data_IF_145263524234
#
_entry.id   IF_145263524234
#
_cell.length_a   1.000
_cell.length_b   1.000
_cell.length_c   1.000
_cell.angle_alpha   90.00
_cell.angle_beta   90.00
_cell.angle_gamma   90.00
#
_symmetry.space_group_name_H-M   'P 1'
#
loop_
_entity.id
_entity.type
_entity.pdbx_description
1 polymer ?
#
# COMPACT_ATOMS: atom_id res chain seq x y z
N UNK A 1 20.92 -4.38 -1.03
CA UNK A 1 19.73 -4.36 -0.11
C UNK A 1 19.73 -5.83 -0.84
N UNK A 2 19.00 -6.52 0.30
CA UNK A 2 18.40 -7.81 -0.07
C UNK A 2 17.06 -7.02 -0.28
N UNK A 3 16.21 -7.93 -1.18
CA UNK A 3 14.59 -7.23 -1.74
C UNK A 3 14.04 -7.42 -0.54
N UNK A 4 13.13 -6.38 -0.16
CA UNK A 4 12.43 -5.94 0.81
C UNK A 4 11.35 -7.39 1.12
N UNK A 5 10.67 -7.33 2.29
CA UNK A 5 9.72 -7.89 2.16
C UNK A 5 8.24 -7.42 1.62
N UNK A 6 7.32 -7.80 1.20
CA UNK A 6 5.77 -7.41 1.15
C UNK A 6 4.52 -7.45 1.85
N UNK A 7 4.01 -6.36 1.61
CA UNK A 7 2.46 -6.31 2.66
C UNK A 7 1.79 -5.55 2.07
N UNK A 8 0.54 -6.20 1.33
CA UNK A 8 -0.44 -6.39 0.99
C UNK A 8 -1.43 -5.45 2.34
N UNK A 9 -2.34 -4.48 2.18
CA UNK A 9 -3.01 -3.67 3.21
C UNK A 9 -4.73 -3.95 3.12
N UNK A 10 -4.82 -4.91 3.51
CA UNK A 10 -6.27 -5.23 3.54
C UNK A 10 -7.34 -5.17 4.54
N UNK A 11 -7.35 -3.75 4.91
CA UNK A 11 -8.13 -3.54 6.23
C UNK A 11 -9.17 -2.54 5.92
N UNK A 12 -9.42 -2.70 4.60
CA UNK A 12 -10.74 -2.29 3.92
C UNK A 12 -12.02 -2.51 4.04
N UNK A 13 -13.48 -1.84 4.11
CA UNK A 13 -14.38 -2.54 4.58
C UNK A 13 -15.23 -2.01 2.94
N UNK A 14 -15.81 -3.12 2.77
CA UNK A 14 -16.42 -2.74 1.68
C UNK A 14 -18.04 -2.24 1.19
N UNK A 15 -17.95 -0.77 2.74
CA UNK A 15 -19.20 -0.36 3.34
C UNK A 15 -20.09 0.26 2.42
N UNK A 16 -19.40 0.53 1.26
CA UNK A 16 -20.36 1.06 0.39
C UNK A 16 -20.72 0.00 -1.03
N UNK A 17 -20.04 -0.58 -1.26
CA UNK A 17 -20.29 -2.16 -1.86
C UNK A 17 -21.24 -3.45 -1.40
N UNK A 18 -21.82 -2.96 -0.65
CA UNK A 18 -23.10 -3.91 0.16
C UNK A 18 -22.06 -4.30 1.27
N UNK A 19 -21.23 -4.46 1.78
CA UNK A 19 -20.68 -4.94 2.92
C UNK A 19 -19.32 -6.22 2.11
N UNK A 20 -18.89 -6.56 3.58
CA UNK A 20 -17.40 -7.67 3.32
C UNK A 20 -16.31 -6.77 2.91
N UNK A 21 -15.08 -8.19 2.70
CA UNK A 21 -14.56 -7.68 2.31
C UNK A 21 -13.99 -6.75 0.56
N UNK A 22 -13.68 -5.76 0.93
CA UNK A 22 -13.72 -5.14 -0.65
C UNK A 22 -12.40 -6.21 -1.75
N UNK A 23 -11.05 -5.94 -1.07
CA UNK A 23 -10.54 -6.90 -1.95
C UNK A 23 -10.88 -8.46 -2.32
N UNK A 24 -12.01 -8.52 -2.06
CA UNK A 24 -12.31 -10.39 -2.57
C UNK A 24 -13.43 -9.73 -3.72
N UNK A 25 -13.75 -8.68 -4.40
CA UNK A 25 -14.50 -8.34 -5.20
C UNK A 25 -13.78 -8.90 -6.41
N UNK A 26 -14.45 -9.26 -7.70
CA UNK A 26 -13.95 -9.68 -8.38
C UNK A 26 -14.15 -8.36 -9.83
N UNK A 27 -12.80 -8.62 -10.34
CA UNK A 27 -12.99 -8.39 -12.21
C UNK A 27 -12.20 -8.97 -12.62
N UNK A 28 -12.61 -9.09 -13.95
CA UNK A 28 -12.49 -10.00 -14.52
C UNK A 28 -12.27 -11.70 -14.71
N UNK A 29 -12.71 -11.70 -13.46
CA UNK A 29 -13.19 -13.39 -13.03
C UNK A 29 -11.99 -14.34 -11.85
N UNK A 30 -10.89 -13.01 -11.60
CA UNK A 30 -10.07 -12.84 -10.54
C UNK A 30 -10.88 -11.78 -9.07
N UNK A 31 -10.19 -11.86 -7.93
CA UNK A 31 -10.27 -11.05 -6.52
C UNK A 31 -9.02 -10.00 -6.84
N UNK A 32 -9.55 -8.69 -6.57
CA UNK A 32 -8.53 -7.63 -6.55
C UNK A 32 -7.27 -7.54 -5.36
N UNK A 33 -7.68 -8.26 -4.60
CA UNK A 33 -6.40 -9.21 -3.65
C UNK A 33 -5.28 -10.25 -4.69
N UNK A 34 -6.30 -10.96 -4.72
CA UNK A 34 -5.52 -11.80 -5.90
C UNK A 34 -4.66 -11.37 -7.16
N UNK A 35 -5.12 -10.49 -7.65
CA UNK A 35 -4.90 -9.25 -9.14
C UNK A 35 -3.43 -8.66 -7.86
N UNK A 36 -3.71 -8.10 -6.77
CA UNK A 36 -2.57 -7.14 -5.98
C UNK A 36 -1.64 -8.64 -5.76
N UNK A 37 -1.85 -9.50 -5.03
CA UNK A 37 -1.04 -10.43 -4.88
C UNK A 37 0.06 -11.01 -6.18
N UNK A 38 -0.49 -11.46 -7.62
CA UNK A 38 0.25 -11.53 -8.24
C UNK A 38 1.00 -10.34 -9.13
N UNK A 39 0.93 -9.55 -8.69
CA UNK A 39 1.58 -8.16 -9.44
C UNK A 39 2.78 -8.50 -8.12
N UNK A 40 2.58 -8.25 -6.84
CA UNK A 40 3.20 -7.76 -5.96
C UNK A 40 4.49 -9.25 -5.73
N UNK A 41 4.04 -9.79 -5.66
CA UNK A 41 4.51 -11.42 -5.31
C UNK A 41 6.11 -11.46 -6.27
N UNK A 42 5.89 -11.20 -7.13
CA UNK A 42 7.28 -11.27 -8.32
C UNK A 42 8.67 -10.22 -7.68
N UNK A 43 7.95 -9.19 -7.45
CA UNK A 43 8.83 -8.03 -6.91
C UNK A 43 9.50 -7.86 -5.31
N UNK A 44 9.24 -8.96 -4.65
CA UNK A 44 9.59 -8.74 -3.06
C UNK A 44 10.12 -10.12 -2.72
N UNK A 45 10.95 -10.32 -1.29
CA UNK A 45 11.60 -11.85 -1.31
C UNK A 45 10.45 -12.47 -0.34
N UNK A 46 9.38 -11.96 0.69
CA UNK A 46 8.04 -12.71 0.40
C UNK A 46 7.41 -11.76 0.83
N UNK A 47 5.84 -12.30 0.41
CA UNK A 47 4.40 -11.83 0.59
C UNK A 47 3.45 -11.88 1.84
N UNK A 48 2.99 -11.11 2.89
CA UNK A 48 2.11 -11.14 3.75
C UNK A 48 0.45 -10.36 3.63
N UNK A 49 -0.44 -10.94 4.01
CA UNK A 49 -1.56 -10.31 4.05
C UNK A 49 -1.95 -9.54 5.39
N UNK A 50 -2.12 -8.10 5.62
CA UNK A 50 -1.95 -7.10 6.75
C UNK A 50 -3.71 -7.19 6.48
N UNK A 51 -4.73 -7.78 7.39
CA UNK A 51 -6.45 -7.86 7.80
C UNK A 51 -6.30 -8.20 8.72
N UNK A 52 -8.00 -7.54 9.48
CA UNK A 52 -7.94 -8.01 10.80
C UNK A 52 -9.23 -8.81 10.84
N UNK A 53 -10.07 -9.67 11.95
CA UNK A 53 -10.65 -10.90 11.78
C UNK A 53 -10.46 -11.90 11.09
N UNK A 54 -11.06 -12.96 11.31
CA UNK A 54 -10.90 -14.21 10.73
C UNK A 54 -10.41 -14.59 9.47
N UNK A 55 -9.02 -14.66 9.60
CA UNK A 55 -7.58 -15.59 8.25
C UNK A 55 -8.57 -16.50 7.65
N UNK A 56 -9.79 -17.14 7.90
CA UNK A 56 -9.78 -18.28 7.31
C UNK A 56 -10.30 -17.81 6.04
N UNK A 57 -11.14 -16.81 5.75
CA UNK A 57 -11.40 -16.16 4.55
C UNK A 57 -10.84 -15.53 3.23
N UNK A 58 -9.19 -15.52 3.55
CA UNK A 58 -7.74 -15.77 2.79
C UNK A 58 -7.24 -16.76 2.60
N UNK A 59 -7.58 -18.02 3.16
CA UNK A 59 -6.78 -19.51 3.07
C UNK A 59 -6.55 -19.31 1.48
N UNK A 60 -7.30 -19.33 0.54
CA UNK A 60 -7.43 -19.67 -0.99
C UNK A 60 -5.72 -18.39 -1.63
N UNK A 61 -5.54 -17.59 -0.51
CA UNK A 61 -4.58 -17.03 -1.23
C UNK A 61 -2.66 -17.12 -1.09
N UNK A 62 -3.21 -18.69 0.12
CA UNK A 62 -1.47 -18.84 0.36
C UNK A 62 -0.67 -18.28 1.74
N UNK A 63 -1.00 -17.13 1.63
CA UNK A 63 -0.43 -15.66 2.24
C UNK A 63 -0.62 -15.54 4.10
N UNK A 64 0.81 -15.75 4.42
CA UNK A 64 0.40 -15.17 6.04
C UNK A 64 -0.09 -14.17 6.12
N UNK A 65 -1.06 -13.96 7.39
CA UNK A 65 -1.98 -13.25 7.63
C UNK A 65 -1.70 -12.23 8.90
N UNK A 66 -1.46 -10.83 9.05
CA UNK A 66 -0.79 -10.49 9.80
C UNK A 66 -2.14 -9.32 10.28
N UNK A 67 -2.56 -9.19 11.49
CA UNK A 67 -3.46 -8.31 12.25
C UNK A 67 -2.96 -7.13 12.26
N UNK A 68 -3.20 -5.99 12.29
CA UNK A 68 -2.51 -4.54 13.52
C UNK A 68 -3.19 -5.17 14.73
N UNK A 69 -1.72 -4.86 15.36
CA UNK A 69 -1.47 -4.55 16.83
C UNK A 69 -2.60 -3.98 17.64
N UNK A 70 -3.16 -4.28 18.79
CA UNK A 70 -4.26 -3.72 19.57
C UNK A 70 -4.03 -2.82 20.08
N UNK A 71 -3.03 -1.72 19.61
CA UNK A 71 -3.14 -0.54 20.31
C UNK A 71 -4.19 0.43 20.15
N UNK A 72 -5.15 0.29 19.64
CA UNK A 72 -5.56 1.23 19.42
C UNK A 72 -6.50 2.01 17.82
N UNK A 73 -5.08 1.77 17.33
CA UNK A 73 -4.68 2.61 15.91
C UNK A 73 -5.70 1.64 14.69
N UNK A 74 -6.41 2.24 14.06
CA UNK A 74 -6.75 1.47 13.04
C UNK A 74 -6.49 2.38 11.62
N UNK A 75 -6.29 1.13 10.56
CA UNK A 75 -6.65 1.57 8.89
C UNK A 75 -5.47 1.82 8.35
N UNK A 76 -5.01 1.84 7.31
CA UNK A 76 -4.01 1.95 6.44
C UNK A 76 -2.46 1.85 7.27
N UNK A 77 -2.27 3.15 8.22
CA UNK A 77 -0.91 3.12 8.92
C UNK A 77 -1.10 2.15 9.65
N UNK A 78 -1.68 1.30 10.81
CA UNK A 78 -1.98 0.50 11.15
C UNK A 78 -1.11 -1.00 10.81
N UNK A 79 -1.95 -0.95 9.80
CA UNK A 79 -1.37 -2.47 8.71
C UNK A 79 0.38 -1.77 8.27
N UNK A 80 0.92 -0.74 8.17
CA UNK A 80 2.47 -0.23 8.12
C UNK A 80 3.25 -1.12 9.19
N UNK A 81 2.23 -0.46 10.19
CA UNK A 81 2.83 -1.13 11.37
C UNK A 81 3.09 -2.25 11.76
N UNK A 82 2.17 -2.91 11.47
CA UNK A 82 1.80 -4.39 11.90
C UNK A 82 2.72 -5.28 10.17
N UNK A 83 2.89 -4.71 8.89
CA UNK A 83 4.13 -4.95 8.80
C UNK A 83 5.12 -4.81 8.69
N UNK A 84 5.79 -4.08 9.53
CA UNK A 84 7.23 -3.53 10.17
C UNK A 84 7.74 -4.49 11.11
N UNK A 85 6.32 -4.89 11.74
CA UNK A 85 6.62 -6.00 13.39
C UNK A 85 6.91 -7.66 12.90
N UNK A 86 6.05 -8.07 11.95
CA UNK A 86 6.05 -8.92 10.94
C UNK A 86 8.00 -9.25 10.02
N UNK A 87 8.11 -7.63 9.64
CA UNK A 87 9.57 -8.03 8.67
C UNK A 87 10.64 -8.20 10.04
N UNK A 88 10.25 -7.17 11.24
CA UNK A 88 11.48 -7.09 12.18
C UNK A 88 11.61 -8.71 12.57
N UNK A 89 10.24 -9.61 13.01
CA UNK A 89 10.56 -11.13 13.36
C UNK A 89 11.17 -11.81 12.38
N UNK A 90 10.97 -11.47 11.15
CA UNK A 90 11.66 -12.00 9.79
C UNK A 90 13.20 -11.48 9.61
N UNK A 91 13.88 -10.55 10.34
CA UNK A 91 15.00 -9.98 10.48
C UNK A 91 15.32 -9.37 9.11
N UNK A 92 13.98 -9.04 8.52
CA UNK A 92 14.14 -7.76 6.97
C UNK A 92 14.26 -6.53 7.57
N UNK A 93 15.36 -5.27 6.56
CA UNK A 93 15.38 -4.42 6.91
C UNK A 93 14.30 -3.57 6.25
N UNK A 94 13.19 -3.67 5.49
CA UNK A 94 12.30 -3.06 5.00
C UNK A 94 11.09 -3.96 4.47
N UNK A 95 9.94 -2.93 4.18
CA UNK A 95 9.07 -3.56 3.35
C UNK A 95 8.15 -2.55 2.57
N UNK A 96 7.65 -3.33 1.46
CA UNK A 96 7.10 -2.91 0.86
C UNK A 96 6.10 -2.82 0.71
N UNK A 97 4.61 -1.74 0.85
CA UNK A 97 3.35 -2.07 0.81
C UNK A 97 2.73 -1.37 -0.38
N UNK A 98 1.38 -2.13 -0.68
CA UNK A 98 0.55 -1.88 -1.95
C UNK A 98 -1.29 -2.09 -0.97
N UNK A 99 -2.36 -1.52 -1.82
CA UNK A 99 -3.42 -1.84 -1.30
C UNK A 99 -4.16 -2.58 -1.58
N UNK A 100 -4.61 -3.44 -1.12
CA UNK A 100 -5.24 -4.51 -1.96
C UNK A 100 -6.98 -4.26 -2.86
N UNK A 101 -6.97 -2.90 -2.80
CA UNK A 101 -8.12 -2.55 -3.60
C UNK A 101 -7.36 -1.71 -5.37
N UNK A 102 -6.67 -2.20 -5.17
CA UNK A 102 -5.96 -1.01 -6.38
C UNK A 102 -4.65 -2.08 -7.26
N UNK A 103 -5.36 -2.90 -8.00
CA UNK A 103 -4.65 -3.70 -8.61
C UNK A 103 -4.07 -3.64 -10.02
N UNK A 104 -3.56 -2.38 -10.28
CA UNK A 104 -2.70 -1.93 -11.59
C UNK A 104 -1.59 -1.24 -11.28
N UNK A 105 -1.27 -0.65 -10.13
CA UNK A 105 0.10 -0.39 -9.38
C UNK A 105 1.26 -1.34 -10.65
N UNK A 106 2.17 -0.55 -10.80
CA UNK A 106 3.02 -0.90 -11.76
C UNK A 106 3.91 -2.11 -11.22
N UNK A 107 4.29 -3.02 -12.23
CA UNK A 107 5.44 -4.45 -12.08
C UNK A 107 6.67 -4.05 -11.78
N UNK A 108 6.85 -2.59 -11.98
CA UNK A 108 8.26 -2.25 -11.12
C UNK A 108 8.17 -1.65 -9.98
N UNK A 109 7.25 -1.30 -9.38
CA UNK A 109 6.93 -0.42 -8.32
C UNK A 109 8.16 -0.82 -7.50
N UNK A 110 8.44 -2.13 -6.98
CA UNK A 110 9.22 -2.14 -5.91
C UNK A 110 10.87 -1.49 -6.25
N UNK A 111 11.23 -2.24 -7.73
CA UNK A 111 12.67 -1.38 -8.06
C UNK A 111 12.63 -0.08 -7.74
N UNK A 112 11.89 1.10 -8.66
CA UNK A 112 11.61 2.07 -8.66
C UNK A 112 11.59 2.88 -7.26
N UNK A 113 10.50 2.11 -6.02
CA UNK A 113 11.03 2.91 -4.65
C UNK A 113 12.06 2.55 -4.24
N UNK A 114 13.01 0.88 -4.53
CA UNK A 114 14.59 1.02 -3.80
C UNK A 114 15.25 1.88 -4.36
N UNK A 115 15.20 2.63 -6.14
CA UNK A 115 15.93 3.25 -6.85
C UNK A 115 15.86 4.32 -6.15
N UNK A 116 14.59 5.09 -5.69
CA UNK A 116 14.52 6.73 -4.97
C UNK A 116 15.41 6.37 -3.63
N UNK A 117 15.41 4.85 -3.24
CA UNK A 117 15.90 5.63 -1.79
C UNK A 117 17.44 5.29 -1.24
N UNK A 118 18.12 5.40 -3.14
CA UNK A 118 19.87 5.29 -3.11
C UNK A 118 20.20 6.71 -2.40
N UNK A 119 21.20 5.75 -1.17
CA UNK A 119 21.66 6.99 -0.30
C UNK A 119 21.04 7.73 1.02
N UNK A 120 19.65 7.58 1.09
CA UNK A 120 19.23 7.19 2.67
C UNK A 120 19.62 5.98 3.41
N UNK A 121 19.67 6.78 4.80
CA UNK A 121 20.25 5.83 5.89
C UNK A 121 18.60 4.97 6.29
N UNK A 122 18.35 5.47 6.04
CA UNK A 122 16.50 4.41 6.35
C UNK A 122 15.95 4.99 4.84
N UNK A 123 15.53 3.37 4.42
CA UNK A 123 14.74 3.60 2.97
C UNK A 123 13.40 4.23 3.08
N UNK A 124 12.88 5.65 3.46
CA UNK A 124 11.65 5.56 3.32
C UNK A 124 11.25 6.74 1.82
N UNK A 125 10.31 5.84 1.41
CA UNK A 125 10.00 6.27 -0.03
C UNK A 125 8.27 6.20 -0.26
N UNK A 126 7.53 7.14 -0.96
CA UNK A 126 6.04 6.95 -1.13
C UNK A 126 5.92 7.18 -2.51
N UNK A 127 5.06 6.31 -3.49
CA UNK A 127 4.74 6.42 -4.59
C UNK A 127 3.97 7.49 -4.95
N UNK A 128 4.46 8.25 -5.89
CA UNK A 128 3.15 9.23 -6.59
C UNK A 128 3.27 9.40 -7.57
N UNK A 129 2.24 10.17 -8.58
CA UNK A 129 2.01 10.26 -9.53
C UNK A 129 1.49 11.58 -10.04
N UNK A 130 1.98 12.26 -11.24
CA UNK A 130 1.86 14.04 -11.06
C UNK A 130 0.09 14.07 -11.56
N UNK A 131 0.26 15.37 -11.00
CA UNK A 131 -1.46 15.83 -10.63
C UNK A 131 -2.25 16.38 -12.33
N UNK A 132 -3.28 16.11 -12.31
CA UNK A 132 -3.23 16.76 -13.84
C UNK A 132 -4.86 17.23 -13.94
N UNK A 133 -5.43 18.04 -14.99
CA UNK A 133 -6.58 18.64 -15.06
C UNK A 133 -6.98 19.45 -14.08
N UNK A 134 -8.23 19.20 -13.68
CA UNK A 134 -9.16 19.82 -12.61
C UNK A 134 -8.74 19.50 -11.17
N UNK A 135 -7.71 18.44 -10.31
CA UNK A 135 -7.02 18.29 -9.47
C UNK A 135 -5.82 19.56 -9.16
N UNK A 136 -5.37 19.92 -10.24
CA UNK A 136 -4.23 21.26 -10.39
C UNK A 136 -4.86 22.55 -9.74
N UNK A 137 -6.81 22.63 -10.62
CA UNK A 137 -7.13 23.86 -9.64
C UNK A 137 -8.15 23.86 -8.40
N UNK A 138 -7.89 22.66 -8.07
CA UNK A 138 -8.21 22.61 -6.48
C UNK A 138 -6.90 23.43 -5.54
N UNK A 139 -6.44 23.88 -5.46
CA UNK A 139 -5.66 24.55 -4.69
C UNK A 139 -4.49 24.26 -4.18
N UNK A 140 -4.28 23.15 -4.18
CA UNK A 140 -2.84 22.27 -3.62
C UNK A 140 -1.56 22.99 -3.93
N UNK A 141 -0.90 22.99 -3.09
CA UNK A 141 0.76 23.36 -3.48
C UNK A 141 1.71 22.48 -4.05
N UNK A 142 1.39 21.20 -4.01
CA UNK A 142 2.26 20.08 -4.13
C UNK A 142 1.33 19.86 -5.73
N UNK A 143 2.29 19.26 -6.57
CA UNK A 143 2.18 18.87 -8.20
C UNK A 143 2.26 17.41 -8.10
N UNK A 144 1.83 16.90 -7.36
CA UNK A 144 1.81 15.24 -7.26
C UNK A 144 0.77 15.25 -6.16
N UNK A 145 0.43 13.73 -6.97
CA UNK A 145 -0.63 12.96 -5.38
C UNK A 145 0.32 12.32 -5.01
N UNK A 146 0.48 12.01 -3.55
CA UNK A 146 0.71 10.88 -2.92
C UNK A 146 0.12 9.78 -2.87
N UNK A 147 0.47 8.26 -2.88
CA UNK A 147 0.10 7.07 -2.51
C UNK A 147 0.59 6.40 -1.00
N UNK A 148 0.28 6.88 -0.05
CA UNK A 148 0.81 6.66 1.23
C UNK A 148 0.64 5.09 1.51
N UNK A 149 -0.37 4.57 0.48
CA UNK A 149 -0.43 3.06 0.99
C UNK A 149 0.36 1.65 -0.20
N UNK A 150 1.42 3.00 -0.89
CA UNK A 150 2.36 2.31 -1.93
C UNK A 150 3.95 2.79 -1.39
N UNK A 151 4.75 2.14 -0.65
CA UNK A 151 5.46 2.81 0.08
C UNK A 151 6.45 2.13 0.31
N UNK A 152 8.07 1.91 0.15
CA UNK A 152 8.89 1.51 0.88
C UNK A 152 9.36 2.19 2.40
N UNK A 153 9.39 1.11 3.41
CA UNK A 153 9.23 1.68 4.48
C UNK A 153 10.37 0.84 5.72
N UNK A 154 11.60 1.24 6.11
CA UNK A 154 12.72 0.74 6.68
C UNK A 154 12.05 0.08 8.28
N UNK A 155 12.31 -0.90 9.12
CA UNK A 155 12.24 -1.58 10.03
C UNK A 155 12.87 -0.37 11.01
N UNK A 156 14.14 -0.03 10.77
CA UNK A 156 14.59 0.94 11.96
C UNK A 156 14.10 2.41 12.32
N UNK A 157 12.95 2.79 11.27
CA UNK A 157 11.64 3.41 11.96
C UNK A 157 10.71 3.08 12.71
N UNK A 158 10.29 1.46 12.60
CA UNK A 158 9.76 1.08 13.02
C UNK A 158 8.66 1.73 14.89
N UNK A 159 9.83 2.03 15.38
CA UNK A 159 9.18 2.03 16.89
C UNK A 159 9.17 3.70 17.02
N UNK A 160 9.39 4.55 16.01
CA UNK A 160 9.28 5.96 16.42
C UNK A 160 8.11 5.91 15.24
N UNK A 161 7.51 5.60 14.22
CA UNK A 161 6.03 5.25 13.76
C UNK A 161 4.79 4.42 14.72
N UNK A 162 5.38 3.87 15.44
CA UNK A 162 4.39 3.42 16.36
C UNK A 162 4.27 4.57 17.67
N UNK A 163 5.34 5.27 18.08
CA UNK A 163 5.19 6.26 18.88
C UNK A 163 4.19 7.36 18.20
N UNK A 164 4.52 7.98 17.08
CA UNK A 164 3.73 8.87 16.45
C UNK A 164 2.08 8.50 16.25
N UNK A 165 1.88 7.22 15.96
CA UNK A 165 0.66 6.25 15.74
C UNK A 165 -0.05 6.55 17.13
N UNK A 166 0.52 6.36 17.94
CA UNK A 166 -0.32 6.39 19.31
C UNK A 166 -0.28 7.57 20.10
N UNK A 167 0.39 9.06 19.67
CA UNK A 167 0.12 10.09 19.95
C UNK A 167 -0.54 11.06 18.57
N UNK A 168 -1.45 10.38 18.25
CA UNK A 168 -2.33 10.67 17.04
C UNK A 168 -2.17 11.00 15.89
N UNK A 169 -0.70 10.64 15.11
CA UNK A 169 -0.37 10.85 13.65
C UNK A 169 -1.68 10.47 13.21
N UNK A 170 -2.31 11.23 12.00
CA UNK A 170 -3.08 11.73 11.34
C UNK A 170 -2.96 11.25 9.90
N UNK A 171 -1.92 12.01 9.38
CA UNK A 171 -1.23 12.04 7.80
C UNK A 171 0.05 11.29 8.04
N UNK A 172 0.14 10.34 7.55
CA UNK A 172 1.42 9.51 7.46
C UNK A 172 2.39 10.22 6.80
N UNK A 173 1.95 10.86 5.65
CA UNK A 173 2.89 11.77 4.60
C UNK A 173 3.49 12.86 5.59
N UNK A 174 3.35 13.72 6.49
CA UNK A 174 3.53 14.14 7.09
C UNK A 174 4.32 13.97 7.71
N UNK A 175 4.57 12.67 8.51
CA UNK A 175 5.63 11.79 9.24
C UNK A 175 6.98 11.35 8.25
N UNK A 176 6.54 10.82 7.02
CA UNK A 176 7.44 10.99 6.34
C UNK A 176 8.17 11.85 5.96
N UNK A 177 7.73 12.91 5.73
CA UNK A 177 8.26 14.42 5.08
C UNK A 177 9.29 14.53 6.74
N UNK A 178 8.68 14.38 7.51
CA UNK A 178 9.46 14.97 8.69
C UNK A 178 11.03 13.53 9.15
N UNK A 179 11.05 12.61 8.28
CA UNK A 179 12.07 11.37 8.69
C UNK A 179 12.94 11.78 6.67
N UNK A 180 12.77 12.81 6.81
CA UNK A 180 13.54 12.63 4.73
C UNK A 180 13.02 11.69 4.13
N UNK A 181 11.72 11.00 4.02
CA UNK A 181 10.98 10.86 3.20
C UNK A 181 11.09 11.46 1.31
N UNK A 182 11.21 10.49 0.36
CA UNK A 182 11.19 10.39 -0.88
C UNK A 182 9.98 10.24 -1.60
N UNK A 183 10.18 10.51 -2.82
CA UNK A 183 9.17 10.77 -3.56
C UNK A 183 9.59 9.59 -4.68
N UNK A 184 9.20 8.15 -5.51
CA UNK A 184 9.26 7.88 -6.42
C UNK A 184 7.78 8.20 -7.62
N UNK A 185 8.26 9.13 -8.67
CA UNK A 185 7.50 9.28 -9.56
C UNK A 185 7.01 8.35 -10.88
N UNK A 186 5.42 8.16 -10.73
CA UNK A 186 5.08 7.11 -11.67
C UNK A 186 3.91 7.92 -12.56
N UNK A 187 4.02 7.56 -14.01
CA UNK A 187 3.63 8.19 -15.05
C UNK A 187 1.93 7.23 -14.80
N UNK A 188 0.97 8.42 -15.26
CA UNK A 188 -0.01 8.48 -15.01
C UNK A 188 -1.07 8.46 -16.40
N UNK A 189 -0.09 7.88 -17.56
CA UNK A 189 -1.00 7.77 -18.76
C UNK A 189 -1.05 6.72 -19.00
N UNK A 190 -1.92 6.00 -19.84
CA UNK A 190 -2.88 6.53 -20.19
C UNK A 190 -4.17 6.35 -19.05
N UNK A 191 -3.91 5.91 -18.14
CA UNK A 191 -4.94 6.12 -16.48
C UNK A 191 -3.37 6.12 -15.36
N UNK A 192 -4.11 6.77 -14.22
CA UNK A 192 -3.77 6.62 -12.86
C UNK A 192 -3.00 5.33 -12.65
N UNK A 193 -1.98 4.64 -12.43
CA UNK A 193 -1.75 3.38 -11.72
C UNK A 193 -2.03 2.77 -10.50
N UNK A 194 -3.04 4.11 -10.05
CA UNK A 194 -2.50 3.28 -8.35
C UNK A 194 -4.79 4.27 -7.80
N UNK A 195 -5.18 3.76 -9.61
CA UNK A 195 -6.50 3.83 -9.29
C UNK A 195 -7.46 3.15 -8.37
N UNK A 196 -8.10 3.34 -7.26
CA UNK A 196 -8.52 2.56 -6.41
C UNK A 196 -9.85 1.75 -6.50
N UNK A 197 -10.37 0.52 -6.56
CA UNK A 197 -11.46 0.53 -7.03
C UNK A 197 -12.20 0.74 -5.23
N UNK A 198 -13.21 1.78 -5.33
CA UNK A 198 -14.30 2.02 -4.03
C UNK A 198 -15.76 1.67 -4.62
N UNK A 199 -15.76 1.94 -5.37
CA UNK A 199 -17.67 2.22 -6.11
C UNK A 199 -17.80 1.08 -7.16
N UNK A 200 -19.31 1.29 -7.60
CA UNK A 200 -19.43 -0.12 -8.12
C UNK A 200 -19.13 0.52 -9.62
N UNK A 201 -19.15 2.04 -9.86
CA UNK A 201 -18.42 2.62 -11.11
C UNK A 201 -17.12 2.30 -11.07
N UNK A 202 -16.25 2.49 -10.23
CA UNK A 202 -15.01 2.03 -10.44
C UNK A 202 -14.91 0.44 -10.52
N UNK A 203 -15.69 -0.36 -10.34
CA UNK A 203 -15.55 -1.63 -10.64
C UNK A 203 -15.98 -1.60 -12.14
N UNK A 204 -16.48 -1.54 -12.62
CA UNK A 204 -16.71 -1.39 -14.05
C UNK A 204 -15.53 -0.81 -14.94
N UNK A 205 -15.10 0.22 -14.63
CA UNK A 205 -14.02 1.27 -14.98
C UNK A 205 -12.83 -0.16 -14.69
N UNK A 206 -12.46 -0.67 -13.82
CA UNK A 206 -11.69 -1.36 -13.74
C UNK A 206 -11.86 -2.81 -14.63
N UNK A 207 -13.07 -3.10 -14.93
CA UNK A 207 -12.99 -4.28 -16.23
C UNK A 207 -12.64 -4.22 -17.93
N UNK A 208 -13.34 -2.52 -17.41
CA UNK A 208 -13.28 -1.92 -18.72
C UNK A 208 -11.18 -1.90 -19.33
N UNK A 209 -10.74 -1.81 -18.25
CA UNK A 209 -9.13 -1.54 -18.35
C UNK A 209 -8.78 -2.78 -18.30
N UNK A 210 -9.14 -3.98 -18.15
CA UNK A 210 -8.71 -4.94 -18.16
C UNK A 210 -8.80 -5.59 -19.94
N UNK A 211 -9.35 -4.99 -20.61
CA UNK A 211 -9.67 -5.35 -22.16
C UNK A 211 -8.25 -5.06 -22.80
#
# INVERSE_FOLDING_TARGET
>A
MTNPLGVILAGGLATRMGGGDKGLLQIGGQSLLARVRDRLEPQVAALALNANGDAARFADLGLPVVADSSDGVAGPRAGVLAGLDWAAGQGADAIVTAAADTPFFPTDLVARLVAASKGQTHPLVLATTPRTGEELKSGGRSKVNRHPTFGLWPVALRDDLRAALQDGLRKVVIWTDQHGGREALFDATPFDPFFNVNTPADLTRAEELLQ
#
